data_IF_183773973255
#
_entry.id   IF_183773973255
#
_cell.length_a   1.000
_cell.length_b   1.000
_cell.length_c   1.000
_cell.angle_alpha   90.00
_cell.angle_beta   90.00
_cell.angle_gamma   90.00
#
_symmetry.space_group_name_H-M   'P 1'
#
loop_
_entity.id
_entity.type
_entity.pdbx_description
1 polymer ?
#
# COMPACT_ATOMS: atom_id res chain seq x y z
N UNK A 1 -45.35 33.39 -16.93
CA UNK A 1 -45.60 32.10 -16.07
C UNK A 1 -44.87 31.68 -17.12
N UNK A 2 -43.23 31.40 -16.28
CA UNK A 2 -42.08 31.66 -17.62
C UNK A 2 -41.50 29.75 -16.79
N UNK A 3 -41.70 28.86 -17.98
CA UNK A 3 -41.10 27.63 -17.29
C UNK A 3 -39.65 27.17 -17.62
N UNK A 4 -38.91 26.88 -15.61
CA UNK A 4 -37.82 26.35 -16.21
C UNK A 4 -37.41 25.71 -16.99
N UNK A 5 -36.19 25.19 -17.88
CA UNK A 5 -35.34 24.02 -18.07
C UNK A 5 -34.46 23.81 -17.11
N UNK A 6 -34.80 22.31 -17.22
CA UNK A 6 -33.63 22.02 -16.14
C UNK A 6 -32.02 22.12 -16.46
N UNK A 7 -31.32 22.47 -15.79
CA UNK A 7 -29.93 22.88 -15.94
C UNK A 7 -29.17 21.52 -15.49
N UNK A 8 -29.34 20.31 -15.86
CA UNK A 8 -28.79 19.06 -15.37
C UNK A 8 -27.62 18.34 -15.91
N UNK A 9 -27.77 18.80 -18.05
CA UNK A 9 -27.32 18.06 -18.64
C UNK A 9 -25.86 18.74 -19.07
N UNK A 10 -25.60 20.29 -18.54
CA UNK A 10 -24.23 20.90 -19.11
C UNK A 10 -22.78 20.02 -18.49
N UNK A 11 -23.04 19.56 -17.25
CA UNK A 11 -21.63 18.50 -16.79
C UNK A 11 -21.25 17.40 -17.59
N UNK A 12 -21.98 16.94 -18.18
CA UNK A 12 -21.61 15.72 -19.28
C UNK A 12 -21.01 15.87 -20.38
N UNK A 13 -21.18 16.78 -21.05
CA UNK A 13 -20.69 17.68 -22.72
C UNK A 13 -19.39 17.91 -22.39
N UNK A 14 -19.28 18.38 -20.57
CA UNK A 14 -17.76 19.66 -20.47
C UNK A 14 -16.72 18.62 -20.28
N UNK A 15 -17.23 17.17 -19.71
CA UNK A 15 -15.95 16.41 -19.58
C UNK A 15 -15.92 15.65 -20.75
N UNK A 16 -16.60 15.37 -21.76
CA UNK A 16 -16.30 14.25 -22.75
C UNK A 16 -15.28 15.10 -23.97
N UNK A 17 -14.90 16.79 -23.78
CA UNK A 17 -14.58 17.28 -25.06
C UNK A 17 -13.29 17.47 -24.79
N UNK A 18 -12.76 16.91 -23.65
CA UNK A 18 -11.09 16.68 -22.63
C UNK A 18 -10.53 15.51 -22.94
N UNK A 19 -11.06 14.42 -23.95
CA UNK A 19 -10.64 13.34 -23.52
C UNK A 19 -10.26 12.30 -25.26
N UNK A 20 -10.44 13.69 -25.98
CA UNK A 20 -10.17 13.68 -27.88
C UNK A 20 -8.30 12.97 -27.92
N UNK A 21 -7.70 13.35 -27.47
CA UNK A 21 -6.09 13.68 -27.64
C UNK A 21 -5.16 12.11 -27.48
N UNK A 22 -5.84 11.09 -27.56
CA UNK A 22 -4.82 10.18 -26.48
C UNK A 22 -4.65 9.15 -27.39
N UNK A 23 -4.83 8.68 -29.08
CA UNK A 23 -4.93 7.25 -29.88
C UNK A 23 -4.31 6.45 -29.70
N UNK A 24 -2.66 6.72 -30.40
CA UNK A 24 -1.55 6.82 -30.85
C UNK A 24 -0.56 5.35 -29.74
N UNK A 25 -0.96 6.63 -28.53
CA UNK A 25 0.17 5.91 -27.36
C UNK A 25 -0.65 4.71 -26.61
N UNK A 26 -1.81 4.48 -26.88
CA UNK A 26 -2.80 3.40 -25.93
C UNK A 26 -2.29 1.86 -26.63
N UNK A 27 -1.90 1.79 -28.02
CA UNK A 27 -1.33 0.71 -28.39
C UNK A 27 -0.34 0.03 -28.64
N UNK A 28 0.54 1.04 -28.49
CA UNK A 28 2.04 0.24 -27.69
C UNK A 28 1.91 -0.21 -26.20
N UNK A 29 0.89 -0.06 -25.51
CA UNK A 29 1.23 -0.50 -24.14
C UNK A 29 0.77 -1.38 -23.81
N UNK A 30 -0.71 -2.01 -24.16
CA UNK A 30 -1.09 -3.33 -24.68
C UNK A 30 -0.35 -4.60 -24.79
N UNK A 31 0.79 -4.51 -25.43
CA UNK A 31 1.51 -5.82 -25.27
C UNK A 31 2.70 -5.59 -24.30
N UNK A 32 2.25 -4.58 -23.31
CA UNK A 32 3.56 -4.45 -22.06
C UNK A 32 2.66 -5.29 -21.06
N UNK A 33 1.34 -4.76 -21.03
CA UNK A 33 0.90 -5.61 -19.83
C UNK A 33 0.69 -6.95 -19.76
N UNK A 34 0.50 -7.78 -20.96
CA UNK A 34 0.44 -9.02 -21.07
C UNK A 34 1.83 -9.92 -20.59
N UNK A 35 2.81 -9.12 -20.29
CA UNK A 35 4.01 -9.95 -20.16
C UNK A 35 4.21 -9.91 -18.83
N UNK A 36 3.54 -8.68 -17.60
CA UNK A 36 3.92 -9.18 -16.54
C UNK A 36 2.80 -9.89 -15.84
N UNK A 37 1.60 -10.52 -16.32
CA UNK A 37 0.65 -11.53 -15.87
C UNK A 37 1.28 -12.63 -15.94
N UNK A 38 2.46 -12.94 -17.18
CA UNK A 38 3.23 -14.36 -16.50
C UNK A 38 4.50 -14.84 -15.81
N UNK A 39 4.70 -13.84 -15.25
CA UNK A 39 5.68 -13.89 -14.22
C UNK A 39 4.99 -13.80 -12.81
N UNK A 40 3.92 -13.86 -12.46
CA UNK A 40 3.26 -14.21 -11.34
C UNK A 40 2.93 -15.68 -10.97
N UNK A 41 2.99 -16.70 -12.15
CA UNK A 41 2.38 -17.82 -11.67
C UNK A 41 3.74 -18.68 -11.46
N UNK A 42 5.20 -18.37 -11.32
CA UNK A 42 5.87 -19.34 -11.69
C UNK A 42 6.57 -19.55 -10.03
N UNK A 43 6.31 -19.00 -8.80
CA UNK A 43 6.50 -18.65 -7.62
C UNK A 43 6.36 -20.07 -6.39
N UNK A 44 5.05 -21.04 -6.66
CA UNK A 44 4.48 -21.43 -5.78
C UNK A 44 4.79 -23.12 -6.40
N UNK A 45 5.52 -23.61 -5.82
CA UNK A 45 5.84 -25.12 -5.53
C UNK A 45 7.46 -25.22 -4.53
N UNK A 46 7.84 -25.88 -3.97
CA UNK A 46 8.50 -26.64 -2.89
C UNK A 46 9.04 -26.50 -1.90
N UNK A 47 9.06 -26.72 -0.56
CA UNK A 47 8.94 -28.48 0.21
C UNK A 47 8.16 -28.65 1.56
N UNK A 48 7.74 -29.70 1.45
CA UNK A 48 7.56 -30.00 2.95
C UNK A 48 8.54 -31.81 2.92
N UNK A 49 9.19 -32.05 4.54
CA UNK A 49 8.96 -33.29 4.72
C UNK A 49 9.73 -33.09 6.20
N UNK A 50 9.02 -33.82 7.46
CA UNK A 50 9.03 -33.61 8.53
C UNK A 50 10.14 -34.42 9.36
N UNK A 51 10.66 -34.48 10.00
CA UNK A 51 11.91 -34.75 11.33
C UNK A 51 11.03 -35.15 12.71
N UNK A 52 11.44 -36.61 13.04
CA UNK A 52 10.56 -36.68 14.66
C UNK A 52 11.99 -36.63 15.65
N UNK A 53 11.54 -36.29 17.01
CA UNK A 53 12.26 -37.88 17.85
C UNK A 53 11.72 -37.14 19.09
N UNK A 54 11.15 -38.18 19.69
CA UNK A 54 11.54 -38.60 20.94
C UNK A 54 11.43 -38.09 22.21
N UNK A 55 10.35 -39.10 23.50
CA UNK A 55 10.15 -38.75 24.83
C UNK A 55 11.26 -38.66 25.91
N UNK A 56 11.19 -37.70 26.90
CA UNK A 56 11.79 -38.48 28.16
C UNK A 56 10.79 -37.86 29.66
N UNK A 57 9.75 -38.54 30.54
CA UNK A 57 9.40 -37.66 31.85
C UNK A 57 10.16 -38.36 32.94
N UNK A 58 10.37 -37.90 33.59
CA UNK A 58 10.15 -37.82 35.31
C UNK A 58 10.65 -36.71 36.16
N UNK A 59 9.69 -36.73 37.02
CA UNK A 59 9.55 -35.98 38.40
C UNK A 59 10.59 -36.28 38.97
N UNK A 60 11.30 -35.50 40.29
CA UNK A 60 11.01 -35.72 41.51
C UNK A 60 11.80 -34.27 42.19
N UNK A 61 11.18 -34.06 43.44
CA UNK A 61 11.11 -32.60 44.23
C UNK A 61 12.21 -32.69 45.53
N UNK A 62 12.53 -31.29 45.73
CA UNK A 62 13.41 -30.70 46.84
C UNK A 62 14.38 -31.05 47.40
N UNK A 63 15.01 -30.37 48.38
CA UNK A 63 15.09 -28.86 48.41
C UNK A 63 16.08 -28.11 48.63
N UNK A 64 15.77 -26.57 49.01
CA UNK A 64 16.63 -25.11 49.02
C UNK A 64 17.86 -25.25 49.98
N UNK A 65 19.04 -24.92 48.80
CA UNK A 65 20.21 -24.65 49.61
C UNK A 65 20.34 -23.37 49.76
N UNK A 66 20.19 -22.37 50.42
CA UNK A 66 20.74 -20.75 50.53
C UNK A 66 21.94 -20.78 50.78
N UNK A 67 22.39 -20.15 49.59
CA UNK A 67 23.63 -19.90 49.50
C UNK A 67 23.58 -18.17 50.07
N UNK A 68 25.15 -17.93 50.77
CA UNK A 68 25.03 -16.24 51.07
C UNK A 68 25.56 -15.66 50.40
N UNK A 69 25.03 -14.99 49.64
CA UNK A 69 25.33 -13.59 48.60
C UNK A 69 25.95 -13.00 49.05
N UNK A 70 27.49 -13.13 48.08
CA UNK A 70 28.44 -12.48 48.09
C UNK A 70 28.14 -10.69 47.95
N UNK A 71 28.94 -9.65 48.38
CA UNK A 71 28.47 -8.34 47.97
C UNK A 71 28.61 -8.41 46.65
N UNK A 72 27.64 -7.66 45.72
CA UNK A 72 27.83 -7.15 44.39
C UNK A 72 29.14 -6.23 44.95
N UNK A 73 30.24 -6.52 44.43
CA UNK A 73 31.33 -5.45 43.70
C UNK A 73 30.52 -5.21 42.42
N UNK A 74 30.36 -3.52 42.34
CA UNK A 74 30.19 -3.12 41.12
C UNK A 74 31.81 -3.21 40.09
N UNK A 75 31.12 -3.69 38.94
CA UNK A 75 32.50 -4.62 37.81
C UNK A 75 33.27 -3.30 37.57
N UNK A 76 34.57 -2.84 37.87
CA UNK A 76 35.12 -1.89 37.53
C UNK A 76 35.32 -1.75 35.40
N UNK A 77 34.90 -3.02 35.08
CA UNK A 77 35.22 -3.35 33.58
C UNK A 77 33.92 -2.04 33.21
N UNK A 78 32.77 -1.81 33.89
CA UNK A 78 31.62 -0.96 33.68
C UNK A 78 32.07 0.26 33.59
N UNK A 79 32.85 0.15 34.54
CA UNK A 79 33.33 2.28 34.71
C UNK A 79 34.25 2.36 33.22
N UNK A 80 35.17 1.72 33.31
CA UNK A 80 35.78 1.26 31.83
C UNK A 80 35.27 1.42 30.82
N UNK A 81 33.88 0.54 30.21
CA UNK A 81 33.36 0.80 29.18
C UNK A 81 32.64 1.79 28.84
N UNK A 82 32.07 2.72 29.79
CA UNK A 82 31.64 3.95 29.96
C UNK A 82 32.78 5.36 29.64
N UNK A 83 33.61 4.97 30.61
CA UNK A 83 34.80 6.33 30.13
C UNK A 83 34.87 6.13 28.58
N UNK A 84 35.41 5.02 28.26
CA UNK A 84 36.07 4.41 26.70
C UNK A 84 34.60 5.29 25.48
N UNK A 85 33.33 5.10 25.83
CA UNK A 85 32.70 5.44 24.86
C UNK A 85 32.49 6.91 25.17
N UNK A 86 32.56 7.53 26.30
CA UNK A 86 32.31 9.17 26.06
C UNK A 86 33.45 9.59 25.61
N UNK A 87 35.06 8.73 25.36
CA UNK A 87 36.30 9.49 24.90
C UNK A 87 36.12 9.60 23.41
N UNK A 88 35.43 8.09 23.13
CA UNK A 88 34.93 7.92 21.86
C UNK A 88 33.68 9.04 21.16
N UNK A 89 32.58 9.45 21.93
CA UNK A 89 31.89 9.88 21.73
C UNK A 89 33.06 11.74 21.39
N UNK A 90 33.56 11.69 22.52
CA UNK A 90 34.16 13.50 22.50
C UNK A 90 35.39 13.40 21.46
N UNK A 91 35.86 12.80 20.87
CA UNK A 91 36.62 12.03 19.56
C UNK A 91 35.47 12.54 18.49
N UNK A 92 34.40 12.63 18.52
CA UNK A 92 33.79 12.76 17.17
C UNK A 92 33.37 11.07 16.73
N UNK A 93 33.82 9.94 17.04
CA UNK A 93 33.60 8.56 16.26
C UNK A 93 31.81 8.79 15.87
N UNK A 94 31.43 8.25 14.50
CA UNK A 94 30.51 7.67 13.88
C UNK A 94 29.81 6.75 14.56
N UNK A 95 30.94 5.56 15.22
CA UNK A 95 30.53 4.67 15.90
C UNK A 95 30.88 4.24 17.32
N UNK A 96 30.79 5.29 18.29
CA UNK A 96 31.20 4.97 19.37
C UNK A 96 31.00 3.67 20.08
N UNK A 97 30.13 3.17 19.94
CA UNK A 97 29.86 1.85 20.45
C UNK A 97 30.23 0.77 20.33
N UNK A 98 30.51 -0.72 21.08
CA UNK A 98 31.20 -1.89 20.39
C UNK A 98 29.94 -2.27 19.45
N UNK A 99 30.68 -2.52 18.25
CA UNK A 99 30.13 -3.58 17.11
C UNK A 99 29.29 -4.62 17.62
N UNK A 100 28.21 -4.89 17.30
CA UNK A 100 27.37 -5.58 17.43
C UNK A 100 26.94 -6.52 16.71
N UNK A 101 26.40 -8.28 16.58
CA UNK A 101 25.63 -8.58 15.68
C UNK A 101 24.46 -9.02 16.00
N UNK A 102 23.11 -7.60 15.64
CA UNK A 102 22.02 -8.03 15.49
C UNK A 102 21.32 -9.22 14.78
N UNK A 103 20.50 -9.91 15.27
CA UNK A 103 20.12 -10.97 15.04
C UNK A 103 18.34 -11.38 14.93
N UNK A 104 17.78 -10.85 16.09
CA UNK A 104 16.45 -10.57 15.88
C UNK A 104 15.92 -9.31 16.88
N UNK A 105 14.54 -9.57 16.83
CA UNK A 105 14.11 -7.68 17.81
C UNK A 105 14.60 -7.88 19.43
N UNK A 106 15.16 -8.95 19.81
CA UNK A 106 15.53 -9.10 20.93
C UNK A 106 16.75 -8.27 21.48
N UNK A 107 17.44 -8.74 20.62
CA UNK A 107 19.29 -8.02 20.29
C UNK A 107 19.20 -6.49 20.23
N UNK A 108 17.72 -5.83 20.07
CA UNK A 108 17.45 -4.48 20.54
C UNK A 108 17.11 -3.96 21.35
N UNK A 109 17.98 -2.65 22.23
CA UNK A 109 17.72 -1.70 23.16
C UNK A 109 16.69 -1.17 23.21
N UNK A 110 15.60 -0.70 24.38
CA UNK A 110 14.34 0.14 24.39
C UNK A 110 14.01 1.50 23.62
N UNK A 111 15.54 1.90 23.52
CA UNK A 111 15.95 3.16 22.47
C UNK A 111 15.46 2.61 20.84
N UNK A 112 15.65 1.52 21.06
CA UNK A 112 15.73 1.26 19.10
C UNK A 112 14.16 0.61 19.04
N UNK A 113 14.02 0.23 19.78
CA UNK A 113 12.65 -0.60 19.83
C UNK A 113 11.87 0.42 19.73
N UNK A 114 11.62 1.85 20.49
CA UNK A 114 11.26 2.86 20.58
C UNK A 114 10.98 3.16 18.64
N UNK A 115 12.44 3.31 18.28
CA UNK A 115 12.19 4.01 17.10
C UNK A 115 11.61 3.13 15.74
N UNK A 116 11.83 1.71 16.20
CA UNK A 116 11.18 1.11 14.74
C UNK A 116 9.55 1.11 15.40
N UNK A 117 8.95 1.25 16.60
CA UNK A 117 7.37 1.51 16.41
C UNK A 117 7.20 3.01 15.97
N UNK A 118 8.22 4.09 16.13
CA UNK A 118 8.09 5.33 15.91
C UNK A 118 7.68 5.08 13.97
N UNK A 119 8.97 4.55 13.39
CA UNK A 119 8.71 4.34 11.79
C UNK A 119 7.37 3.36 11.57
N UNK A 120 6.82 2.56 12.30
CA UNK A 120 5.99 1.76 11.71
C UNK A 120 4.39 2.65 12.39
N UNK A 121 4.19 3.43 13.07
CA UNK A 121 3.61 4.18 13.21
C UNK A 121 3.38 5.29 12.65
N UNK A 122 4.55 5.98 11.93
CA UNK A 122 4.33 7.19 10.76
C UNK A 122 4.20 6.44 9.13
N UNK A 123 4.43 5.31 9.06
CA UNK A 123 4.23 4.41 8.83
C UNK A 123 2.43 4.25 7.90
N UNK A 124 2.16 3.94 9.41
CA UNK A 124 0.16 3.24 9.46
C UNK A 124 -0.84 5.31 9.32
N UNK A 125 0.15 6.15 9.98
CA UNK A 125 -0.25 7.52 9.88
C UNK A 125 -0.32 8.19 8.57
N UNK A 126 0.29 7.75 7.59
CA UNK A 126 0.83 8.68 5.88
C UNK A 126 -0.85 7.64 5.42
N UNK A 127 -1.05 6.68 5.66
CA UNK A 127 -2.62 6.26 4.94
C UNK A 127 -3.53 5.89 5.72
N UNK A 128 -4.04 5.52 6.88
CA UNK A 128 -5.01 5.65 7.86
C UNK A 128 -5.01 6.63 8.64
N UNK A 129 -6.43 7.40 8.45
CA UNK A 129 -6.80 8.91 8.94
C UNK A 129 -6.89 8.05 10.50
N UNK A 130 -6.97 7.15 11.33
CA UNK A 130 -7.54 6.39 12.35
C UNK A 130 -6.35 6.16 13.15
N UNK A 131 -5.25 6.03 12.39
CA UNK A 131 -3.88 5.31 13.06
C UNK A 131 -4.09 6.43 14.71
N UNK A 132 -3.44 5.20 15.45
CA UNK A 132 -3.52 5.54 16.64
C UNK A 132 -2.49 4.31 17.24
N UNK A 133 -1.91 5.13 18.09
CA UNK A 133 -0.20 4.02 19.16
C UNK A 133 -0.78 2.70 19.82
N UNK A 134 -2.35 2.65 19.92
CA UNK A 134 -3.01 1.24 20.38
C UNK A 134 -2.83 0.35 18.93
N UNK A 135 -3.39 0.90 17.97
CA UNK A 135 -3.24 0.00 16.39
C UNK A 135 -1.71 -0.54 16.44
N UNK A 136 -0.99 0.61 16.70
CA UNK A 136 0.53 0.67 16.35
C UNK A 136 1.04 -0.46 17.16
N UNK A 137 0.55 -0.72 18.60
CA UNK A 137 1.06 -1.66 19.28
C UNK A 137 0.37 -2.85 19.07
N UNK A 138 -0.45 -3.05 18.17
CA UNK A 138 -0.99 -4.52 18.00
C UNK A 138 -0.43 -4.53 17.05
N UNK A 139 0.88 -4.10 15.84
CA UNK A 139 0.72 -4.78 14.64
C UNK A 139 2.59 -4.63 14.91
N UNK A 140 3.10 -4.17 15.87
CA UNK A 140 4.79 -3.88 16.42
C UNK A 140 5.37 -5.31 16.27
N UNK A 141 4.71 -6.05 16.73
CA UNK A 141 5.46 -7.86 17.08
C UNK A 141 5.26 -8.25 15.06
N UNK A 142 4.30 -8.35 14.48
CA UNK A 142 4.44 -8.60 13.20
C UNK A 142 5.10 -8.00 12.19
N UNK A 143 5.35 -6.86 12.65
CA UNK A 143 6.00 -5.80 11.80
C UNK A 143 7.82 -6.07 11.92
N UNK A 144 8.39 -6.48 13.60
CA UNK A 144 9.52 -6.76 13.67
C UNK A 144 10.02 -8.13 13.03
N UNK A 145 8.49 -9.10 12.87
CA UNK A 145 9.29 -10.44 12.25
C UNK A 145 9.34 -9.90 10.86
N UNK A 146 8.56 -9.19 10.42
CA UNK A 146 9.10 -8.66 8.93
C UNK A 146 10.11 -8.37 8.64
N UNK A 147 10.79 -7.26 9.90
CA UNK A 147 11.90 -6.66 9.37
C UNK A 147 13.47 -7.63 9.67
N UNK A 148 13.14 -8.80 10.59
CA UNK A 148 14.01 -9.66 10.73
C UNK A 148 13.98 -10.97 9.87
N UNK A 149 12.71 -11.04 8.98
CA UNK A 149 12.16 -12.45 8.09
C UNK A 149 13.11 -12.79 6.94
N UNK A 150 14.33 -13.53 7.70
CA UNK A 150 15.31 -14.59 6.51
C UNK A 150 16.49 -13.42 6.71
N UNK A 151 16.69 -12.24 7.27
CA UNK A 151 17.27 -11.07 7.41
C UNK A 151 18.55 -10.67 9.05
N UNK A 152 19.31 -10.51 9.30
CA UNK A 152 20.35 -10.06 9.78
C UNK A 152 21.05 -8.67 9.41
N UNK A 153 21.48 -7.92 10.70
CA UNK A 153 23.11 -7.15 10.50
C UNK A 153 23.80 -8.00 10.12
N UNK A 154 24.12 -9.57 9.97
CA UNK A 154 25.36 -10.13 9.14
C UNK A 154 24.81 -10.85 8.13
N UNK A 155 24.18 -11.02 7.45
CA UNK A 155 22.92 -11.35 6.08
C UNK A 155 22.40 -10.14 5.80
N UNK A 156 22.67 -8.80 5.80
CA UNK A 156 21.91 -7.12 5.20
C UNK A 156 21.64 -7.56 3.99
N UNK A 157 22.76 -7.98 3.02
CA UNK A 157 22.81 -8.50 1.54
C UNK A 157 22.58 -6.62 0.91
N UNK A 158 22.16 -6.67 -0.32
CA UNK A 158 21.96 -5.56 -0.88
C UNK A 158 20.52 -4.77 -0.41
N UNK A 159 20.40 -3.97 0.36
CA UNK A 159 19.20 -3.24 0.67
C UNK A 159 18.36 -2.75 -0.38
N UNK A 160 17.78 -3.48 -1.15
CA UNK A 160 16.50 -2.51 -2.05
C UNK A 160 15.74 -1.89 -1.67
N UNK A 161 15.73 -0.76 -1.96
CA UNK A 161 14.33 0.41 -1.55
C UNK A 161 13.25 0.49 -2.41
N UNK A 162 12.41 -0.17 -2.03
CA UNK A 162 11.08 0.09 -2.79
C UNK A 162 10.60 1.29 -3.59
N UNK A 163 10.68 0.99 -4.67
CA UNK A 163 10.16 2.00 -6.03
C UNK A 163 8.62 1.98 -5.51
N UNK A 164 8.21 2.85 -5.92
CA UNK A 164 6.27 3.03 -6.11
C UNK A 164 5.97 2.80 -7.62
N UNK A 165 5.70 1.74 -7.86
CA UNK A 165 5.63 1.26 -9.31
C UNK A 165 3.67 0.29 -8.97
N UNK A 166 2.91 0.48 -9.97
CA UNK A 166 1.69 0.30 -9.96
C UNK A 166 0.80 0.67 -10.85
N UNK A 167 -0.51 -0.39 -11.34
CA UNK A 167 -1.70 0.37 -11.89
C UNK A 167 -2.91 -0.62 -11.25
N UNK A 168 -3.60 0.46 -11.00
CA UNK A 168 -4.98 0.40 -10.62
C UNK A 168 -6.41 0.81 -11.35
N UNK A 169 -7.45 -0.18 -11.47
CA UNK A 169 -8.35 -0.04 -12.19
C UNK A 169 -9.41 0.16 -11.25
N UNK A 170 -10.67 0.89 -11.82
CA UNK A 170 -12.03 0.79 -11.12
C UNK A 170 -12.75 0.67 -11.81
N UNK A 171 -13.92 -0.07 -11.99
CA UNK A 171 -15.21 -0.06 -12.91
C UNK A 171 -16.78 0.27 -11.95
N UNK A 172 -17.40 0.94 -12.52
CA UNK A 172 -18.55 0.98 -12.03
C UNK A 172 -19.55 1.02 -13.45
N UNK A 173 -20.96 0.22 -13.05
CA UNK A 173 -21.89 0.18 -13.93
C UNK A 173 -22.38 1.92 -14.12
N UNK A 174 -22.69 2.09 -15.53
CA UNK A 174 -23.00 3.51 -15.69
C UNK A 174 -24.49 3.47 -16.35
N UNK A 175 -24.91 2.43 -17.01
CA UNK A 175 -26.10 2.42 -17.92
C UNK A 175 -26.32 1.32 -18.58
N UNK A 176 -27.03 1.14 -19.63
CA UNK A 176 -27.66 0.03 -20.61
C UNK A 176 -27.86 0.51 -21.72
N UNK A 177 -27.49 -0.33 -22.58
CA UNK A 177 -27.58 -0.50 -24.19
C UNK A 177 -29.27 -0.51 -24.05
N UNK A 178 -29.99 0.40 -24.68
CA UNK A 178 -31.12 0.53 -25.04
C UNK A 178 -32.05 0.17 -26.39
N UNK A 179 -32.26 -1.07 -26.73
CA UNK A 179 -32.95 -1.48 -27.92
C UNK A 179 -34.28 -0.06 -28.25
N UNK A 180 -35.01 -0.16 -27.65
CA UNK A 180 -36.36 0.36 -27.56
C UNK A 180 -36.28 2.10 -27.01
N UNK A 181 -35.39 2.53 -27.75
CA UNK A 181 -35.34 4.09 -27.59
C UNK A 181 -35.89 5.39 -27.63
N UNK A 182 -37.65 4.92 -28.02
CA UNK A 182 -38.61 5.59 -28.08
C UNK A 182 -39.76 5.27 -26.87
N UNK A 183 -39.24 3.94 -26.63
CA UNK A 183 -40.44 3.96 -25.50
C UNK A 183 -39.66 4.10 -23.61
N UNK A 184 -38.43 3.63 -23.59
CA UNK A 184 -37.73 3.71 -22.08
C UNK A 184 -36.87 4.99 -22.93
N UNK A 185 -37.25 5.63 -21.57
CA UNK A 185 -36.94 6.88 -21.12
C UNK A 185 -35.71 6.86 -20.55
N UNK A 186 -36.10 5.92 -19.05
CA UNK A 186 -34.73 5.97 -18.22
C UNK A 186 -34.11 4.70 -18.03
N UNK A 187 -32.80 3.96 -16.85
CA UNK A 187 -32.51 2.60 -17.25
C UNK A 187 -33.42 1.71 -16.64
N UNK A 188 -34.31 2.30 -15.51
CA UNK A 188 -35.35 1.70 -14.61
C UNK A 188 -35.99 0.67 -16.05
N UNK A 189 -36.33 1.76 -17.44
CA UNK A 189 -37.49 1.15 -18.26
C UNK A 189 -36.90 0.20 -18.93
N UNK A 190 -35.73 -0.30 -18.87
CA UNK A 190 -34.32 -1.15 -19.76
C UNK A 190 -34.70 -2.25 -18.85
N UNK A 191 -34.63 -2.23 -17.46
CA UNK A 191 -34.42 -3.37 -16.17
C UNK A 191 -35.87 -4.61 -16.81
N UNK A 192 -37.08 -3.80 -17.00
CA UNK A 192 -38.12 -4.78 -16.95
C UNK A 192 -38.47 -5.44 -18.51
N UNK A 193 -37.35 -5.58 -19.04
CA UNK A 193 -37.33 -6.08 -20.85
C UNK A 193 -36.16 -6.93 -20.56
N UNK A 194 -35.97 -8.21 -21.29
CA UNK A 194 -34.95 -9.23 -21.39
C UNK A 194 -33.72 -8.67 -22.70
N UNK A 195 -34.85 -7.79 -23.33
CA UNK A 195 -33.48 -7.12 -24.80
C UNK A 195 -33.06 -5.95 -24.27
N UNK A 196 -32.90 -4.95 -23.47
CA UNK A 196 -31.98 -4.00 -22.94
C UNK A 196 -30.93 -4.36 -21.71
N UNK A 197 -30.87 -5.43 -21.74
CA UNK A 197 -29.41 -6.55 -20.57
C UNK A 197 -27.82 -5.43 -21.29
N UNK A 198 -27.21 -5.38 -22.14
CA UNK A 198 -26.23 -4.90 -22.07
C UNK A 198 -25.84 -4.15 -21.39
N UNK A 199 -25.18 -4.34 -20.14
CA UNK A 199 -24.18 -3.15 -19.29
C UNK A 199 -23.22 -2.09 -19.96
N UNK A 200 -23.29 -1.06 -19.54
CA UNK A 200 -22.21 0.06 -20.04
C UNK A 200 -21.70 0.08 -18.66
N UNK A 201 -20.24 -0.01 -18.74
CA UNK A 201 -19.21 -0.05 -17.72
C UNK A 201 -18.67 1.66 -18.06
N UNK A 202 -18.05 2.37 -16.88
CA UNK A 202 -17.04 3.30 -16.93
C UNK A 202 -15.93 2.41 -16.38
N UNK A 203 -14.49 2.76 -16.81
CA UNK A 203 -13.49 2.16 -16.38
C UNK A 203 -12.53 3.44 -16.06
N UNK A 204 -12.12 3.52 -14.76
CA UNK A 204 -10.92 4.47 -14.92
C UNK A 204 -9.79 3.35 -14.04
N UNK A 205 -8.57 3.92 -15.02
CA UNK A 205 -7.22 2.86 -14.80
C UNK A 205 -6.22 4.32 -14.40
N UNK A 206 -5.05 4.18 -13.28
CA UNK A 206 -4.61 5.34 -13.06
C UNK A 206 -3.25 3.99 -13.46
N UNK A 207 -2.04 4.51 -13.98
CA UNK A 207 -0.51 4.24 -13.96
C UNK A 207 0.46 5.16 -13.14
N UNK A 208 0.95 4.69 -12.22
CA UNK A 208 2.31 5.64 -11.74
C UNK A 208 3.50 5.69 -12.39
N UNK A 209 3.94 4.86 -13.44
CA UNK A 209 4.83 4.88 -14.07
C UNK A 209 5.15 4.40 -15.58
N UNK A 210 4.73 4.99 -16.42
CA UNK A 210 4.91 6.30 -16.67
C UNK A 210 3.63 6.70 -15.63
N UNK A 211 3.76 7.99 -15.05
CA UNK A 211 2.07 8.43 -14.73
C UNK A 211 1.53 8.78 -16.24
N UNK A 212 0.29 7.90 -15.90
CA UNK A 212 -0.89 8.18 -16.75
C UNK A 212 -2.78 7.49 -16.05
N UNK A 213 -3.32 8.57 -16.47
CA UNK A 213 -4.79 8.13 -16.45
C UNK A 213 -5.93 8.24 -17.51
N UNK A 214 -6.38 7.38 -17.34
CA UNK A 214 -7.30 7.18 -18.68
C UNK A 214 -8.77 6.68 -17.70
N UNK A 215 -9.65 6.91 -18.75
CA UNK A 215 -11.18 6.66 -18.72
C UNK A 215 -11.44 6.00 -19.99
N UNK A 216 -12.10 4.84 -19.78
CA UNK A 216 -13.13 4.14 -21.13
C UNK A 216 -14.40 3.89 -20.78
N UNK A 217 -15.52 4.12 -21.79
CA UNK A 217 -16.74 3.05 -21.17
C UNK A 217 -16.23 2.10 -22.34
N UNK A 218 -17.32 0.76 -22.14
CA UNK A 218 -17.04 -0.35 -22.46
C UNK A 218 -18.63 -0.91 -22.00
N UNK A 219 -18.98 -1.81 -23.06
CA UNK A 219 -20.19 -2.88 -23.15
C UNK A 219 -19.04 -4.24 -23.25
N UNK A 220 -20.14 -5.70 -22.84
CA UNK A 220 -20.16 -7.09 -22.40
C UNK A 220 -19.80 -7.31 -24.25
N UNK A 221 -19.40 -7.85 -25.31
CA UNK A 221 -19.14 -8.28 -26.15
C UNK A 221 -20.36 -9.27 -26.12
N UNK A 222 -21.45 -9.89 -26.47
CA UNK A 222 -22.51 -10.48 -26.46
C UNK A 222 -21.71 -12.29 -26.94
N UNK A 223 -20.44 -12.14 -28.04
CA UNK A 223 -19.92 -13.56 -28.81
C UNK A 223 -19.14 -13.85 -27.65
N UNK A 224 -18.10 -12.80 -27.26
CA UNK A 224 -16.55 -13.22 -26.72
C UNK A 224 -16.67 -12.78 -25.14
N UNK A 225 -17.89 -12.29 -25.03
CA UNK A 225 -18.03 -11.62 -23.20
C UNK A 225 -16.49 -10.88 -22.95
N UNK A 226 -16.28 -10.23 -23.89
CA UNK A 226 -15.31 -9.43 -23.20
C UNK A 226 -15.56 -8.15 -23.54
N UNK A 227 -14.81 -6.82 -22.48
CA UNK A 227 -15.21 -5.64 -22.85
C UNK A 227 -14.70 -5.32 -23.96
N UNK A 228 -15.70 -4.49 -23.83
CA UNK A 228 -15.28 -3.89 -25.77
C UNK A 228 -15.57 -2.17 -25.48
N UNK A 229 -14.60 -1.73 -26.24
CA UNK A 229 -14.64 -0.39 -25.82
C UNK A 229 -15.04 0.30 -26.65
N UNK A 230 -16.16 1.50 -26.29
CA UNK A 230 -16.76 1.88 -26.98
C UNK A 230 -17.48 3.87 -26.90
N UNK A 231 -17.59 4.54 -27.62
CA UNK A 231 -17.56 5.90 -28.02
C UNK A 231 -18.88 6.38 -27.71
N UNK A 232 -19.20 6.99 -26.32
CA UNK A 232 -20.40 7.18 -25.63
C UNK A 232 -21.16 7.99 -26.64
N UNK A 233 -20.63 9.46 -27.51
CA UNK A 233 -21.14 10.10 -28.50
C UNK A 233 -21.70 9.23 -29.43
N UNK A 234 -20.91 8.55 -29.73
CA UNK A 234 -21.77 7.87 -31.33
C UNK A 234 -22.51 7.18 -30.80
N UNK A 235 -23.07 6.52 -29.28
CA UNK A 235 -24.15 5.76 -29.03
C UNK A 235 -25.36 6.43 -28.40
N UNK A 236 -26.02 6.82 -29.00
CA UNK A 236 -27.09 7.32 -28.61
C UNK A 236 -28.25 6.35 -27.90
N UNK A 237 -27.97 4.89 -27.95
CA UNK A 237 -28.84 4.18 -27.34
C UNK A 237 -28.34 4.34 -25.49
N UNK A 238 -27.49 4.99 -25.71
CA UNK A 238 -26.89 4.77 -23.98
C UNK A 238 -28.05 4.91 -22.92
N UNK A 239 -28.79 4.35 -22.31
CA UNK A 239 -29.95 4.80 -21.03
C UNK A 239 -28.94 4.79 -19.43
N UNK A 240 -28.58 6.26 -19.61
CA UNK A 240 -27.30 6.51 -18.32
C UNK A 240 -28.19 5.86 -16.79
N UNK A 241 -27.57 5.73 -15.76
CA UNK A 241 -28.12 5.57 -14.15
C UNK A 241 -27.65 6.88 -13.82
N UNK A 242 -28.99 7.51 -13.25
CA UNK A 242 -29.47 8.83 -12.43
C UNK A 242 -28.27 8.72 -11.61
N UNK A 243 -27.69 7.94 -10.91
CA UNK A 243 -26.78 7.92 -9.69
C UNK A 243 -25.71 8.74 -9.94
N UNK A 244 -24.65 9.39 -8.90
CA UNK A 244 -23.48 9.52 -9.09
C UNK A 244 -22.24 8.67 -9.25
N UNK A 245 -22.13 7.59 -10.25
CA UNK A 245 -21.78 6.96 -10.56
C UNK A 245 -20.03 7.34 -10.61
N UNK A 246 -19.94 8.48 -10.99
CA UNK A 246 -18.97 9.07 -11.12
C UNK A 246 -18.03 9.26 -9.74
N UNK A 247 -18.91 9.57 -8.85
CA UNK A 247 -18.47 9.59 -7.43
C UNK A 247 -18.11 8.16 -6.96
N UNK A 248 -18.94 7.39 -7.16
CA UNK A 248 -18.70 5.88 -6.75
C UNK A 248 -17.07 5.26 -7.12
N UNK A 249 -17.00 5.52 -8.85
CA UNK A 249 -16.02 5.38 -9.62
C UNK A 249 -14.55 5.61 -9.07
N UNK A 250 -14.61 7.23 -8.45
CA UNK A 250 -13.83 7.84 -7.82
C UNK A 250 -13.33 7.36 -6.01
N UNK A 251 -14.50 7.14 -5.84
CA UNK A 251 -13.99 6.29 -4.28
C UNK A 251 -13.30 4.85 -4.42
N UNK A 252 -13.75 4.09 -5.35
CA UNK A 252 -13.28 3.03 -6.16
C UNK A 252 -11.56 2.91 -6.30
N UNK A 253 -11.39 3.66 -7.15
CA UNK A 253 -10.32 4.35 -7.25
C UNK A 253 -8.98 4.31 -6.38
N UNK A 254 -9.93 5.45 -5.88
CA UNK A 254 -9.06 6.22 -4.64
C UNK A 254 -8.56 5.02 -3.51
N UNK A 255 -9.69 4.22 -3.12
CA UNK A 255 -9.25 3.55 -2.33
C UNK A 255 -8.30 2.44 -2.83
N UNK A 256 -8.42 2.10 -3.83
CA UNK A 256 -6.84 1.01 -4.84
C UNK A 256 -5.94 1.96 -5.12
N UNK A 257 -5.89 3.40 -5.35
CA UNK A 257 -4.77 3.97 -4.78
C UNK A 257 -4.07 3.53 -3.52
N UNK A 258 -4.98 4.61 -2.29
CA UNK A 258 -4.12 3.96 -1.00
C UNK A 258 -3.92 3.05 -0.48
N UNK A 259 -4.48 1.80 -0.95
CA UNK A 259 -3.98 0.28 -1.07
C UNK A 259 -2.63 -0.12 -1.09
N UNK A 260 -2.21 0.63 -2.24
CA UNK A 260 -0.90 0.01 -2.78
C UNK A 260 -0.01 1.09 -2.57
N UNK A 261 -0.39 2.56 -2.04
CA UNK A 261 0.50 3.87 -1.01
C UNK A 261 0.75 3.15 0.29
N UNK A 262 -0.44 2.46 1.01
CA UNK A 262 -0.11 1.38 2.01
C UNK A 262 0.97 0.25 1.72
N UNK A 263 1.02 -0.46 0.93
CA UNK A 263 2.11 -1.57 0.76
C UNK A 263 3.44 -1.19 0.52
N UNK A 264 3.32 -0.23 -0.44
CA UNK A 264 4.57 0.91 -0.44
C UNK A 264 5.08 1.43 0.61
N UNK A 265 4.46 1.77 1.53
CA UNK A 265 4.59 2.79 3.04
C UNK A 265 5.40 1.17 3.82
N UNK A 266 4.40 0.44 3.91
CA UNK A 266 5.26 -0.92 4.47
C UNK A 266 6.78 -1.61 4.19
N UNK A 267 6.76 -1.65 2.66
CA UNK A 267 7.96 -2.16 2.59
C UNK A 267 9.08 -1.29 2.81
N UNK A 268 8.88 0.45 2.71
CA UNK A 268 9.72 1.17 2.75
C UNK A 268 9.85 1.55 4.76
N UNK A 269 9.03 1.09 5.43
CA UNK A 269 9.38 1.14 6.57
C UNK A 269 9.99 0.04 7.05
N UNK A 270 9.94 -1.03 6.70
CA UNK A 270 11.15 -2.16 6.89
C UNK A 270 12.39 -1.88 6.29
N UNK A 271 12.44 -1.24 4.94
CA UNK A 271 13.63 -0.99 4.70
C UNK A 271 14.42 0.07 5.73
N UNK A 272 13.54 1.29 5.85
CA UNK A 272 14.29 2.18 6.72
C UNK A 272 14.61 1.48 8.59
N UNK A 273 13.93 0.46 8.83
CA UNK A 273 14.46 0.03 10.01
C UNK A 273 15.73 -0.81 9.71
N UNK A 274 15.82 -1.70 8.86
CA UNK A 274 17.05 -2.53 8.38
C UNK A 274 18.11 -1.50 7.95
N UNK A 275 17.73 -0.63 7.26
CA UNK A 275 18.91 0.27 7.59
C UNK A 275 19.79 0.90 8.33
N UNK A 276 18.71 1.47 9.40
CA UNK A 276 19.21 1.46 10.66
C UNK A 276 19.69 0.51 11.71
N UNK A 277 19.22 -0.75 12.02
CA UNK A 277 19.84 -1.75 12.37
C UNK A 277 21.25 -2.26 12.05
N UNK A 278 21.66 -1.96 10.39
CA UNK A 278 23.12 -2.16 10.29
C UNK A 278 23.88 -0.98 10.84
N UNK A 279 23.59 0.08 10.76
CA UNK A 279 24.07 1.16 11.94
C UNK A 279 24.20 0.87 13.25
N UNK A 280 23.81 0.83 13.76
CA UNK A 280 23.67 -0.06 15.06
C UNK A 280 24.64 -0.77 15.38
N UNK A 281 23.98 -1.74 14.55
CA UNK A 281 25.28 -3.34 14.57
C UNK A 281 26.78 -2.95 14.26
N UNK A 282 26.90 -1.57 13.72
CA UNK A 282 28.83 -1.16 13.53
C UNK A 282 28.94 -0.71 15.00
N UNK A 283 27.66 -0.38 15.91
CA UNK A 283 28.05 0.79 17.21
C UNK A 283 27.45 2.22 17.18
N UNK A 284 26.93 2.45 16.12
CA UNK A 284 25.91 3.80 16.28
C UNK A 284 25.32 4.48 17.09
N UNK A 285 25.17 5.35 17.64
CA UNK A 285 24.32 5.43 18.66
C UNK A 285 22.97 6.50 17.82
N UNK A 286 23.00 6.77 16.47
CA UNK A 286 22.27 7.46 15.80
C UNK A 286 20.89 6.87 16.04
N UNK A 287 19.45 7.51 16.04
CA UNK A 287 18.36 7.07 15.37
C UNK A 287 18.19 7.43 13.83
N UNK A 288 18.82 8.10 13.55
CA UNK A 288 18.80 8.64 12.06
C UNK A 288 17.67 9.57 11.81
N UNK A 289 16.91 10.35 10.69
CA UNK A 289 16.05 10.95 10.36
C UNK A 289 15.00 11.15 11.49
N UNK A 290 14.19 12.29 11.10
CA UNK A 290 12.97 12.57 11.19
C UNK A 290 11.86 11.37 11.16
N UNK A 291 11.14 10.94 11.60
CA UNK A 291 10.01 10.09 10.62
C UNK A 291 9.21 11.08 9.35
N UNK A 292 9.28 11.80 9.72
CA UNK A 292 8.95 12.99 9.06
C UNK A 292 9.53 13.08 7.66
N UNK A 293 10.85 12.83 7.65
CA UNK A 293 11.90 13.20 6.55
C UNK A 293 11.90 11.65 5.80
N UNK A 294 11.09 10.46 6.44
CA UNK A 294 11.33 9.03 5.95
C UNK A 294 11.14 8.70 4.45
N UNK A 295 9.99 9.80 3.81
CA UNK A 295 9.28 10.02 2.45
C UNK A 295 8.20 8.89 2.48
N UNK A 296 7.95 8.75 3.43
CA UNK A 296 6.09 8.20 2.86
C UNK A 296 5.30 8.64 2.72
N UNK A 297 4.60 7.99 1.45
CA UNK A 297 3.57 8.45 0.82
C UNK A 297 2.56 8.94 1.21
N UNK A 298 2.04 9.62 1.51
CA UNK A 298 0.58 10.31 2.29
C UNK A 298 -0.43 9.78 1.84
N UNK A 299 -1.69 9.61 2.10
CA UNK A 299 -3.09 9.61 1.62
C UNK A 299 -2.99 10.51 0.82
N UNK A 300 -2.88 11.94 0.87
CA UNK A 300 -3.03 13.32 0.18
C UNK A 300 -2.91 12.68 -1.46
N UNK A 301 -1.96 12.11 -1.57
CA UNK A 301 -1.36 11.51 -3.02
C UNK A 301 -2.30 11.16 -3.99
N UNK A 302 -3.33 10.27 -3.51
CA UNK A 302 -3.95 9.57 -3.91
C UNK A 302 -5.64 10.71 -4.54
N UNK A 303 -5.36 11.87 -3.57
CA UNK A 303 -6.61 12.96 -3.81
C UNK A 303 -5.81 13.74 -5.46
N UNK A 304 -4.60 13.83 -5.57
CA UNK A 304 -4.00 14.54 -6.55
C UNK A 304 -4.41 13.88 -7.28
N UNK A 305 -4.30 12.46 -7.79
CA UNK A 305 -4.72 11.07 -9.03
C UNK A 305 -5.81 11.73 -9.12
N UNK A 306 -6.53 11.49 -8.32
CA UNK A 306 -8.53 11.65 -8.33
C UNK A 306 -8.26 13.04 -9.26
N UNK A 307 -7.74 14.03 -9.34
CA UNK A 307 -8.14 15.51 -10.14
C UNK A 307 -8.27 15.39 -11.66
N UNK A 308 -7.87 14.07 -12.38
CA UNK A 308 -8.07 13.51 -13.57
C UNK A 308 -9.78 13.43 -13.78
N UNK A 309 -10.39 13.09 -12.78
CA UNK A 309 -11.44 12.52 -12.97
C UNK A 309 -12.53 13.48 -12.90
N UNK A 310 -12.41 14.71 -12.57
CA UNK A 310 -13.34 16.02 -12.07
C UNK A 310 -13.62 15.69 -11.27
N UNK A 311 -14.68 16.39 -10.69
CA UNK A 311 -15.37 16.91 -9.36
C UNK A 311 -14.54 17.49 -8.30
N UNK A 312 -16.01 18.17 -7.55
CA UNK A 312 -14.70 18.92 -6.23
C UNK A 312 -14.34 17.80 -5.14
N UNK A 313 -13.71 17.52 -4.74
CA UNK A 313 -12.84 16.94 -3.53
C UNK A 313 -13.60 17.73 -2.09
N UNK A 314 -14.66 17.51 -1.63
CA UNK A 314 -15.39 17.77 -0.86
C UNK A 314 -14.55 17.83 0.62
N UNK A 315 -13.80 18.50 0.97
CA UNK A 315 -13.29 19.15 2.23
C UNK A 315 -14.16 18.45 3.70
N UNK A 316 -13.12 17.22 4.24
CA UNK A 316 -13.71 16.58 5.32
C UNK A 316 -12.36 16.62 5.72
#
# INVERSE_FOLDING_TARGET
MELQLPLRRQNITDFLNNLSTMSQAQRELRRRATSIADANRVQEITLATPQRSVKRRRTSASPISIASTPPRQASRSVKSERDKLFDAIEAGDDYPGAPMAIKSADDLSQVQLKKCYEILHACGSATDRNASMTKTRQSIDGFLDAVFNEWSSRKAGNLLRSELDFLVEAEVSVGKLCVKRQEHAKVTDCDAEALCTAPVSAVATYCNNPPMFKLEFSTVDDLSGQPLAICPISKGHIRWVDEDWLQELRKGLQTKIIAKIHKHNKHLAIWQARKLIVEWAKGSLSMGEGVDQMDFTKREMADVVLLGLGGHAEEN
#
